data_IF_754567716329
#
_entry.id   IF_754567716329
#
_cell.length_a   1.000
_cell.length_b   1.000
_cell.length_c   1.000
_cell.angle_alpha   90.00
_cell.angle_beta   90.00
_cell.angle_gamma   90.00
#
_symmetry.space_group_name_H-M   'P 1'
#
loop_
_entity.id
_entity.type
_entity.pdbx_description
1 polymer ?
2 water ?
#
# COMPACT_ATOMS: atom_id res chain seq x y z
N UNK A 2 -9.51 11.18 -1.80
CA UNK A 2 -8.91 9.83 -1.99
C UNK A 2 -9.87 8.77 -2.50
N UNK A 3 -10.93 8.45 -1.76
CA UNK A 3 -11.90 7.45 -2.26
C UNK A 3 -13.25 8.09 -2.54
N UNK A 4 -13.38 9.36 -2.20
CA UNK A 4 -14.63 10.08 -2.42
C UNK A 4 -14.30 11.40 -3.07
N UNK A 5 -14.58 11.48 -4.36
CA UNK A 5 -14.30 12.65 -5.14
C UNK A 5 -15.55 13.47 -5.43
N UNK A 6 -15.35 14.61 -6.07
CA UNK A 6 -16.44 15.52 -6.42
C UNK A 6 -16.13 16.12 -7.79
N UNK A 8 -18.48 18.62 -9.68
CA UNK A 8 -19.69 19.43 -9.81
C UNK A 8 -19.89 20.20 -11.12
N UNK A 9 -18.99 20.04 -12.08
CA UNK A 9 -19.13 20.77 -13.35
C UNK A 9 -19.70 19.92 -14.47
N UNK A 10 -20.17 20.60 -15.52
CA UNK A 10 -20.70 19.91 -16.70
C UNK A 10 -19.49 19.31 -17.38
N UNK A 11 -19.70 18.21 -18.10
CA UNK A 11 -18.63 17.53 -18.81
C UNK A 11 -17.92 18.44 -19.81
N UNK A 12 -18.70 19.15 -20.62
CA UNK A 12 -18.12 20.04 -21.62
C UNK A 12 -17.24 21.11 -20.96
N UNK A 13 -17.60 21.51 -19.74
CA UNK A 13 -16.83 22.49 -19.01
C UNK A 13 -15.48 21.90 -18.62
N UNK A 14 -15.45 20.60 -18.35
CA UNK A 14 -14.19 19.96 -17.99
C UNK A 14 -13.28 19.97 -19.21
N UNK A 15 -13.84 19.66 -20.38
CA UNK A 15 -13.10 19.66 -21.63
C UNK A 15 -12.51 21.06 -21.89
N UNK A 16 -13.34 22.09 -21.70
CA UNK A 16 -12.90 23.47 -21.90
C UNK A 16 -11.76 23.84 -20.96
N UNK A 17 -11.85 23.42 -19.70
CA UNK A 17 -10.84 23.70 -18.69
C UNK A 17 -9.44 23.18 -19.07
N UNK A 18 -9.37 22.11 -19.85
CA UNK A 18 -8.09 21.57 -20.25
C UNK A 18 -7.81 21.81 -21.75
N UNK A 19 -8.62 22.69 -22.36
CA UNK A 19 -8.46 23.02 -23.77
C UNK A 19 -8.56 21.83 -24.71
N UNK A 20 -9.35 20.85 -24.32
CA UNK A 20 -9.50 19.66 -25.14
C UNK A 20 -10.91 19.44 -25.70
N UNK A 21 -11.00 18.58 -26.71
CA UNK A 21 -12.27 18.27 -27.36
C UNK A 21 -13.22 17.51 -26.42
N UNK A 22 -14.50 17.82 -26.52
CA UNK A 22 -15.55 17.23 -25.68
C UNK A 22 -16.42 16.14 -26.30
N UNK A 23 -16.05 15.66 -27.47
CA UNK A 23 -16.85 14.64 -28.16
C UNK A 23 -17.17 13.42 -27.32
N UNK A 24 -16.14 12.82 -26.73
CA UNK A 24 -16.35 11.65 -25.89
C UNK A 24 -17.10 11.96 -24.60
N UNK A 25 -16.64 12.96 -23.87
CA UNK A 25 -17.27 13.31 -22.59
C UNK A 25 -18.73 13.77 -22.75
N UNK A 26 -19.03 14.43 -23.88
CA UNK A 26 -20.38 14.88 -24.17
C UNK A 26 -21.33 13.67 -24.34
N UNK A 27 -20.85 12.61 -25.01
CA UNK A 27 -21.63 11.40 -25.20
C UNK A 27 -22.13 10.83 -23.87
N UNK A 28 -21.27 10.83 -22.85
CA UNK A 28 -21.61 10.32 -21.53
C UNK A 28 -21.98 11.40 -20.50
N UNK A 29 -22.36 12.59 -20.95
CA UNK A 29 -22.68 13.69 -20.04
C UNK A 29 -23.74 13.37 -19.00
N UNK A 30 -24.70 12.53 -19.36
CA UNK A 30 -25.77 12.17 -18.43
C UNK A 30 -25.24 11.49 -17.17
N UNK A 31 -24.16 10.74 -17.31
CA UNK A 31 -23.61 10.04 -16.17
C UNK A 31 -22.39 10.76 -15.56
N UNK A 32 -21.82 11.71 -16.30
CA UNK A 32 -20.66 12.46 -15.84
C UNK A 32 -20.95 13.86 -15.27
N UNK A 33 -21.93 14.55 -15.85
CA UNK A 33 -22.30 15.91 -15.41
C UNK A 33 -22.68 16.06 -13.94
N UNK A 34 -22.15 17.12 -13.32
CA UNK A 34 -22.45 17.45 -11.95
C UNK A 34 -22.58 16.31 -10.93
N UNK A 35 -21.52 15.54 -10.78
CA UNK A 35 -21.49 14.44 -9.82
C UNK A 35 -20.81 14.99 -8.57
N UNK A 36 -21.61 15.55 -7.67
CA UNK A 36 -21.07 16.14 -6.43
C UNK A 36 -20.38 15.13 -5.54
N UNK A 37 -20.75 13.86 -5.66
CA UNK A 37 -20.10 12.81 -4.90
C UNK A 37 -19.82 11.66 -5.86
N UNK A 38 -18.54 11.34 -6.05
CA UNK A 38 -18.13 10.24 -6.93
C UNK A 38 -17.53 9.20 -5.98
N UNK A 39 -18.23 8.09 -5.81
CA UNK A 39 -17.81 7.04 -4.90
C UNK A 39 -16.92 6.03 -5.61
N UNK A 40 -15.66 5.98 -5.21
CA UNK A 40 -14.69 5.08 -5.83
C UNK A 40 -15.16 3.63 -5.78
N UNK A 41 -15.81 3.26 -4.69
CA UNK A 41 -16.24 1.88 -4.52
C UNK A 41 -17.33 1.39 -5.46
N UNK A 42 -17.79 2.28 -6.35
CA UNK A 42 -18.77 1.88 -7.36
C UNK A 42 -17.99 1.75 -8.67
N UNK A 43 -16.68 2.00 -8.61
CA UNK A 43 -15.82 1.93 -9.80
C UNK A 43 -16.51 2.64 -10.96
N UNK A 44 -16.83 3.92 -10.78
CA UNK A 44 -17.53 4.67 -11.83
C UNK A 44 -16.71 5.17 -13.01
N UNK A 45 -17.44 5.57 -14.07
CA UNK A 45 -16.82 6.14 -15.25
C UNK A 45 -16.50 7.56 -14.84
N UNK A 46 -15.43 8.13 -15.40
CA UNK A 46 -15.02 9.46 -14.99
C UNK A 46 -14.22 10.15 -16.08
N UNK A 47 -14.33 11.48 -16.20
CA UNK A 47 -13.58 12.22 -17.22
C UNK A 47 -12.08 12.13 -16.88
N UNK A 48 -11.25 11.82 -17.86
CA UNK A 48 -9.82 11.71 -17.63
C UNK A 48 -9.06 12.44 -18.73
N UNK A 49 -8.06 13.23 -18.33
CA UNK A 49 -7.26 13.98 -19.29
C UNK A 49 -5.97 13.21 -19.56
N UNK A 50 -5.71 13.00 -20.83
CA UNK A 50 -4.53 12.27 -21.30
C UNK A 50 -3.82 13.16 -22.32
N UNK A 51 -2.75 12.65 -22.91
CA UNK A 51 -2.03 13.40 -23.94
C UNK A 51 -2.92 13.58 -25.17
N UNK A 52 -4.02 12.84 -25.22
CA UNK A 52 -4.96 12.93 -26.34
C UNK A 52 -5.68 14.29 -26.37
N UNK A 53 -6.07 14.74 -27.55
CA UNK A 53 -6.79 16.00 -27.70
C UNK A 53 -8.25 15.88 -27.25
N UNK A 54 -8.72 14.65 -27.09
CA UNK A 54 -10.09 14.41 -26.63
C UNK A 54 -10.09 13.97 -25.17
N UNK A 55 -10.97 14.56 -24.36
CA UNK A 55 -11.07 14.17 -22.96
C UNK A 55 -11.55 12.71 -23.01
N UNK A 56 -10.96 11.85 -22.19
CA UNK A 56 -11.33 10.45 -22.19
C UNK A 56 -12.30 10.11 -21.06
N UNK A 57 -12.86 8.90 -21.10
CA UNK A 57 -13.79 8.44 -20.06
C UNK A 57 -13.34 7.04 -19.64
N UNK A 58 -12.73 6.94 -18.47
CA UNK A 58 -12.25 5.65 -17.95
C UNK A 58 -12.95 5.30 -16.64
N UNK A 59 -12.79 4.04 -16.22
CA UNK A 59 -13.39 3.60 -14.96
C UNK A 59 -12.35 3.70 -13.85
N UNK A 60 -12.79 4.15 -12.68
CA UNK A 60 -11.92 4.30 -11.53
C UNK A 60 -11.62 2.90 -10.96
N UNK A 61 -10.34 2.59 -10.75
CA UNK A 61 -9.95 1.29 -10.23
C UNK A 61 -9.10 0.62 -11.28
N UNK A 62 -7.79 0.85 -11.20
CA UNK A 62 -6.86 0.32 -12.19
C UNK A 62 -6.68 -1.19 -12.28
N UNK A 63 -6.87 -1.73 -13.47
CA UNK A 63 -6.70 -3.15 -13.72
C UNK A 63 -5.46 -3.29 -14.59
N UNK A 64 -4.34 -3.75 -14.01
CA UNK A 64 -3.10 -3.89 -14.77
C UNK A 64 -3.25 -4.73 -16.03
N UNK A 65 -2.48 -4.39 -17.04
CA UNK A 65 -2.52 -5.09 -18.31
C UNK A 65 -2.20 -6.57 -18.17
N UNK A 66 -1.36 -6.91 -17.19
CA UNK A 66 -0.94 -8.30 -17.00
C UNK A 66 -1.90 -9.25 -16.30
N UNK A 67 -3.00 -8.75 -15.76
CA UNK A 67 -3.96 -9.62 -15.07
C UNK A 67 -4.47 -10.71 -16.01
N UNK A 68 -4.47 -11.94 -15.53
CA UNK A 68 -4.89 -13.09 -16.34
C UNK A 68 -6.35 -13.47 -16.20
N UNK A 69 -6.95 -13.23 -15.05
CA UNK A 69 -8.35 -13.61 -14.89
C UNK A 69 -9.22 -12.48 -14.38
N UNK A 70 -10.44 -12.44 -14.90
CA UNK A 70 -11.42 -11.42 -14.53
C UNK A 70 -11.75 -11.50 -13.04
N UNK A 71 -11.78 -12.73 -12.52
CA UNK A 71 -12.07 -12.97 -11.12
C UNK A 71 -11.03 -12.23 -10.27
N UNK A 72 -9.77 -12.27 -10.70
CA UNK A 72 -8.71 -11.59 -9.96
C UNK A 72 -8.79 -10.10 -10.17
N UNK A 73 -9.17 -9.70 -11.38
CA UNK A 73 -9.29 -8.30 -11.70
C UNK A 73 -10.28 -7.62 -10.74
N UNK A 74 -11.30 -8.37 -10.34
CA UNK A 74 -12.33 -7.87 -9.42
C UNK A 74 -11.76 -7.48 -8.07
N UNK A 75 -10.85 -8.30 -7.55
CA UNK A 75 -10.24 -8.02 -6.26
C UNK A 75 -9.15 -6.93 -6.35
N UNK A 76 -8.26 -7.05 -7.34
CA UNK A 76 -7.17 -6.09 -7.53
C UNK A 76 -7.68 -4.66 -7.69
N UNK A 77 -8.78 -4.52 -8.40
CA UNK A 77 -9.44 -3.24 -8.66
C UNK A 77 -9.71 -2.47 -7.37
N UNK A 78 -10.01 -3.19 -6.29
CA UNK A 78 -10.30 -2.58 -5.00
C UNK A 78 -9.04 -2.08 -4.31
N UNK A 80 -6.41 -0.77 -6.08
CA UNK A 80 -5.76 0.21 -6.94
C UNK A 80 -6.55 1.49 -7.22
N UNK A 81 -7.49 1.82 -6.35
CA UNK A 81 -8.26 3.04 -6.53
C UNK A 81 -7.32 4.22 -6.28
N UNK A 82 -6.29 3.97 -5.48
CA UNK A 82 -5.26 4.95 -5.17
C UNK A 82 -3.91 4.29 -5.38
N UNK A 83 -2.89 5.10 -5.62
CA UNK A 83 -1.52 4.58 -5.81
C UNK A 83 -0.55 5.48 -5.06
N UNK A 84 0.16 4.90 -4.10
CA UNK A 84 1.14 5.62 -3.28
C UNK A 84 2.30 6.13 -4.12
N UNK A 85 2.60 7.43 -4.00
CA UNK A 85 3.69 8.02 -4.77
C UNK A 85 5.07 7.42 -4.48
N UNK A 86 5.38 7.18 -3.20
CA UNK A 86 6.69 6.66 -2.81
C UNK A 86 7.13 5.29 -3.33
N UNK A 87 6.20 4.45 -3.76
CA UNK A 87 6.56 3.12 -4.27
C UNK A 87 5.99 2.87 -5.66
N UNK A 88 5.40 3.90 -6.26
CA UNK A 88 4.77 3.78 -7.57
C UNK A 88 5.69 3.32 -8.69
N UNK A 89 6.98 3.59 -8.59
CA UNK A 89 7.92 3.19 -9.64
C UNK A 89 8.33 1.72 -9.46
N UNK A 90 7.99 1.14 -8.31
CA UNK A 90 8.33 -0.23 -7.96
C UNK A 90 7.19 -1.26 -8.08
N UNK A 91 5.98 -0.91 -7.63
CA UNK A 91 4.85 -1.84 -7.69
C UNK A 91 4.49 -2.33 -9.09
N UNK A 92 4.29 -3.64 -9.26
CA UNK A 92 3.94 -4.22 -10.57
C UNK A 92 2.65 -3.67 -11.17
N UNK A 93 1.71 -3.27 -10.33
CA UNK A 93 0.45 -2.72 -10.81
C UNK A 93 0.63 -1.34 -11.43
N UNK A 94 1.63 -0.60 -10.98
CA UNK A 94 1.84 0.75 -11.46
C UNK A 94 3.15 1.13 -12.15
N UNK A 95 4.16 0.27 -12.08
CA UNK A 95 5.46 0.63 -12.66
C UNK A 95 5.52 0.97 -14.13
N UNK A 96 4.66 0.36 -14.94
CA UNK A 96 4.71 0.69 -16.36
C UNK A 96 3.84 1.90 -16.69
N UNK A 97 2.65 2.01 -16.05
CA UNK A 97 1.81 3.17 -16.35
C UNK A 97 2.41 4.53 -15.93
N UNK A 98 3.17 4.61 -14.84
CA UNK A 98 3.74 5.92 -14.47
C UNK A 98 4.77 6.42 -15.46
N UNK A 100 4.66 5.34 -18.86
CA UNK A 100 4.00 5.43 -20.17
C UNK A 100 2.54 5.91 -20.24
N UNK A 101 1.80 5.78 -19.15
CA UNK A 101 0.39 6.16 -19.17
C UNK A 101 -0.08 7.05 -18.04
N UNK A 102 0.48 8.26 -17.96
CA UNK A 102 0.08 9.21 -16.92
C UNK A 102 -1.15 9.97 -17.41
N UNK A 103 -1.96 10.43 -16.47
CA UNK A 103 -3.15 11.18 -16.83
C UNK A 103 -3.49 12.14 -15.71
N UNK A 104 -4.46 13.01 -15.97
CA UNK A 104 -4.93 13.97 -15.00
C UNK A 104 -6.36 13.60 -14.63
N UNK A 105 -6.63 13.55 -13.34
CA UNK A 105 -7.94 13.25 -12.84
C UNK A 105 -8.51 14.58 -12.36
N UNK A 106 -9.36 15.21 -13.17
CA UNK A 106 -9.94 16.50 -12.77
C UNK A 106 -10.78 16.37 -11.51
N UNK A 107 -10.92 17.45 -10.76
CA UNK A 107 -11.69 17.42 -9.53
C UNK A 107 -12.14 18.81 -9.09
N UNK A 108 -13.27 18.87 -8.40
CA UNK A 108 -13.77 20.15 -7.90
C UNK A 108 -13.66 20.12 -6.37
N UNK A 109 -13.07 19.05 -5.84
CA UNK A 109 -12.90 18.88 -4.42
C UNK A 109 -13.08 17.44 -4.01
N UNK A 110 -12.75 17.11 -2.77
CA UNK A 110 -12.92 15.74 -2.32
C UNK A 110 -13.29 15.67 -0.85
N UNK A 111 -13.71 14.48 -0.42
CA UNK A 111 -14.15 14.27 0.95
C UNK A 111 -13.22 13.39 1.79
N UNK A 112 -13.12 13.72 3.08
CA UNK A 112 -12.30 12.98 4.03
C UNK A 112 -12.95 13.14 5.42
N UNK A 113 -12.80 12.13 6.27
CA UNK A 113 -13.37 12.17 7.60
C UNK A 113 -12.28 12.21 8.66
N UNK A 114 -12.43 13.12 9.62
CA UNK A 114 -11.48 13.22 10.72
C UNK A 114 -12.06 12.39 11.86
N UNK A 115 -11.23 11.55 12.48
CA UNK A 115 -11.71 10.74 13.59
C UNK A 115 -11.34 11.33 14.96
N UNK A 116 -12.22 11.17 15.92
CA UNK A 116 -12.01 11.64 17.29
C UNK A 116 -13.03 10.92 18.15
N UNK A 117 -12.56 9.87 18.81
CA UNK A 117 -13.42 9.04 19.64
C UNK A 117 -14.09 8.11 18.68
N UNK A 118 -15.41 8.06 18.71
CA UNK A 118 -16.16 7.21 17.80
C UNK A 118 -16.75 8.13 16.73
N UNK A 119 -16.52 9.43 16.89
CA UNK A 119 -17.04 10.41 15.94
C UNK A 119 -16.24 10.55 14.65
N UNK A 120 -16.99 10.53 13.55
CA UNK A 120 -16.46 10.64 12.21
C UNK A 120 -16.95 12.00 11.67
N UNK A 121 -16.06 12.98 11.57
CA UNK A 121 -16.49 14.28 11.06
C UNK A 121 -16.10 14.44 9.59
N UNK A 122 -17.09 14.64 8.71
CA UNK A 122 -16.85 14.80 7.27
C UNK A 122 -16.41 16.20 6.85
N UNK A 123 -15.40 16.24 6.00
CA UNK A 123 -14.89 17.51 5.50
C UNK A 123 -14.92 17.52 3.98
N UNK A 124 -15.11 18.71 3.42
CA UNK A 124 -15.09 18.92 1.99
C UNK A 124 -13.82 19.72 1.80
N UNK A 125 -12.89 19.18 1.01
CA UNK A 125 -11.60 19.83 0.80
C UNK A 125 -11.46 20.28 -0.66
N UNK A 126 -11.01 21.52 -0.85
CA UNK A 126 -10.86 22.08 -2.19
C UNK A 126 -9.67 23.01 -2.31
N UNK A 127 -9.43 23.48 -3.53
CA UNK A 127 -8.32 24.37 -3.81
C UNK A 127 -8.83 25.80 -4.02
N UNK A 128 -8.29 26.74 -3.26
CA UNK A 128 -8.70 28.13 -3.33
C UNK A 128 -8.59 28.74 -4.73
N UNK A 129 -9.66 29.35 -5.18
CA UNK A 129 -9.68 30.01 -6.49
C UNK A 129 -9.25 29.14 -7.68
N UNK A 130 -9.62 27.87 -7.65
CA UNK A 130 -9.34 26.96 -8.75
C UNK A 130 -10.54 26.03 -8.76
N UNK A 131 -11.64 26.47 -9.40
CA UNK A 131 -12.88 25.69 -9.49
C UNK A 131 -12.62 24.22 -9.80
N UNK A 132 -11.80 23.98 -10.81
CA UNK A 132 -11.48 22.62 -11.21
C UNK A 132 -9.98 22.50 -11.09
N UNK A 133 -9.51 21.55 -10.27
CA UNK A 133 -8.08 21.38 -10.11
C UNK A 133 -7.69 19.99 -10.61
N UNK A 134 -6.40 19.76 -10.79
CA UNK A 134 -5.93 18.50 -11.32
C UNK A 134 -5.20 17.58 -10.34
N UNK A 136 -2.94 14.08 -9.97
CA UNK A 136 -2.10 13.24 -10.81
C UNK A 136 -2.63 11.80 -10.81
N UNK A 137 -2.70 11.20 -11.99
CA UNK A 137 -3.17 9.84 -12.07
C UNK A 137 -2.42 9.02 -13.09
N UNK A 138 -2.76 7.75 -13.17
CA UNK A 138 -2.19 6.82 -14.13
C UNK A 138 -3.35 5.94 -14.59
N UNK A 139 -3.23 5.39 -15.78
CA UNK A 139 -4.28 4.53 -16.31
C UNK A 139 -3.64 3.32 -16.96
N UNK A 140 -4.47 2.35 -17.34
CA UNK A 140 -3.95 1.16 -18.00
C UNK A 140 -5.08 0.55 -18.80
N UNK A 141 -4.73 -0.34 -19.73
CA UNK A 141 -5.73 -1.02 -20.56
C UNK A 141 -5.57 -2.51 -20.31
N UNK A 142 -6.70 -3.19 -20.14
CA UNK A 142 -6.70 -4.62 -19.88
C UNK A 142 -7.72 -5.37 -20.74
N UNK A 143 -7.24 -6.43 -21.37
CA UNK A 143 -8.10 -7.26 -22.21
C UNK A 143 -8.52 -8.50 -21.43
N UNK A 144 -9.82 -8.68 -21.27
CA UNK A 144 -10.34 -9.83 -20.56
C UNK A 144 -10.28 -11.02 -21.50
N UNK A 145 -9.33 -11.92 -21.26
CA UNK A 145 -9.15 -13.11 -22.10
C UNK A 145 -10.45 -13.84 -22.38
N UNK A 146 -11.19 -14.15 -21.31
CA UNK A 146 -12.43 -14.89 -21.42
C UNK A 146 -13.65 -14.12 -21.93
N UNK A 147 -13.58 -12.80 -21.92
CA UNK A 147 -14.70 -11.98 -22.36
C UNK A 147 -14.44 -11.29 -23.69
N UNK A 148 -13.17 -10.98 -23.95
CA UNK A 148 -12.83 -10.27 -25.17
C UNK A 148 -13.03 -8.78 -24.96
N UNK A 149 -13.58 -8.42 -23.79
CA UNK A 149 -13.85 -7.02 -23.44
C UNK A 149 -12.57 -6.25 -23.07
N UNK A 150 -12.43 -5.07 -23.66
CA UNK A 150 -11.28 -4.21 -23.42
C UNK A 150 -11.63 -3.15 -22.38
N UNK A 151 -10.91 -3.12 -21.27
CA UNK A 151 -11.16 -2.16 -20.21
C UNK A 151 -10.07 -1.10 -20.10
N UNK A 152 -10.46 0.14 -19.82
CA UNK A 152 -9.52 1.23 -19.62
C UNK A 152 -9.86 1.80 -18.24
N UNK A 153 -8.87 1.75 -17.35
CA UNK A 153 -9.08 2.19 -15.97
C UNK A 153 -7.98 3.10 -15.44
N UNK A 154 -8.26 3.76 -14.32
CA UNK A 154 -7.28 4.68 -13.76
C UNK A 154 -7.18 4.61 -12.25
N UNK A 155 -6.12 5.22 -11.75
CA UNK A 155 -5.88 5.29 -10.33
C UNK A 155 -5.43 6.71 -10.00
N UNK A 156 -5.78 7.18 -8.81
CA UNK A 156 -5.38 8.52 -8.37
C UNK A 156 -4.14 8.31 -7.51
N UNK A 157 -3.10 9.10 -7.77
CA UNK A 157 -1.86 8.97 -7.01
C UNK A 157 -1.98 9.77 -5.72
N UNK A 158 -1.43 9.23 -4.64
CA UNK A 158 -1.48 9.90 -3.34
C UNK A 158 -0.10 10.25 -2.83
N UNK A 159 -0.07 11.16 -1.87
CA UNK A 159 1.18 11.62 -1.29
C UNK A 159 0.97 11.89 0.20
N UNK A 160 2.04 12.31 0.87
CA UNK A 160 1.98 12.64 2.28
C UNK A 160 1.09 13.86 2.40
N UNK A 161 0.57 14.09 3.59
CA UNK A 161 -0.32 15.22 3.85
C UNK A 161 0.45 16.52 4.06
N UNK A 162 -0.30 17.60 4.23
CA UNK A 162 0.27 18.92 4.54
C UNK A 162 -0.47 19.34 5.80
N UNK A 163 -0.24 20.56 6.27
CA UNK A 163 -0.89 21.06 7.49
C UNK A 163 -2.38 20.76 7.53
N UNK A 164 -3.11 21.24 6.52
CA UNK A 164 -4.55 21.05 6.44
C UNK A 164 -5.00 19.60 6.34
N UNK A 165 -4.52 18.87 5.34
CA UNK A 165 -4.93 17.48 5.16
C UNK A 165 -4.50 16.54 6.28
N UNK A 166 -3.45 16.91 7.01
CA UNK A 166 -2.99 16.06 8.10
C UNK A 166 -3.94 16.12 9.30
N UNK A 167 -4.56 17.27 9.50
CA UNK A 167 -5.52 17.44 10.59
C UNK A 167 -6.82 16.72 10.25
N UNK A 168 -7.22 16.79 8.98
CA UNK A 168 -8.45 16.14 8.54
C UNK A 168 -8.26 14.61 8.42
N UNK A 169 -7.28 14.16 7.64
CA UNK A 169 -7.05 12.73 7.51
C UNK A 169 -6.07 12.27 8.60
N UNK A 170 -6.53 12.29 9.85
CA UNK A 170 -5.68 11.93 10.98
C UNK A 170 -5.57 10.44 11.29
N UNK A 171 -6.00 9.59 10.36
CA UNK A 171 -5.89 8.15 10.57
C UNK A 171 -5.06 7.46 9.49
N UNK A 172 -5.11 7.98 8.26
CA UNK A 172 -4.35 7.40 7.15
C UNK A 172 -3.22 8.33 6.72
N UNK A 173 -3.38 9.62 7.00
CA UNK A 173 -2.37 10.61 6.65
C UNK A 173 -2.01 10.62 5.16
N UNK A 174 -3.02 10.55 4.33
CA UNK A 174 -2.82 10.56 2.90
C UNK A 174 -3.69 11.68 2.26
N UNK A 176 -4.51 13.34 -1.99
CA UNK A 176 -4.20 13.10 -3.40
C UNK A 176 -3.03 13.97 -3.87
N UNK A 177 -2.31 13.50 -4.88
CA UNK A 177 -1.19 14.27 -5.44
C UNK A 177 -1.78 15.33 -6.37
N UNK A 178 -1.88 16.56 -5.88
CA UNK A 178 -2.44 17.63 -6.67
C UNK A 178 -1.35 18.34 -7.47
N UNK A 179 -1.61 18.56 -8.75
CA UNK A 179 -0.68 19.26 -9.64
C UNK A 179 -1.10 20.71 -9.73
N UNK A 180 -0.14 21.63 -9.80
CA UNK A 180 -0.49 23.03 -9.94
C UNK A 180 -0.88 23.20 -11.40
N UNK A 181 -1.55 24.29 -11.73
CA UNK A 181 -1.95 24.50 -13.11
C UNK A 181 -0.76 24.57 -14.05
N UNK A 182 0.35 25.12 -13.57
CA UNK A 182 1.55 25.26 -14.38
C UNK A 182 2.30 23.97 -14.63
N UNK A 183 1.87 22.87 -14.03
CA UNK A 183 2.54 21.60 -14.21
C UNK A 183 1.68 20.61 -14.99
N UNK A 184 0.47 21.02 -15.34
CA UNK A 184 -0.44 20.12 -16.03
C UNK A 184 0.09 19.50 -17.32
N UNK A 185 0.45 20.31 -18.31
CA UNK A 185 0.97 19.75 -19.55
C UNK A 185 2.34 19.10 -19.40
N UNK A 186 3.14 19.59 -18.46
CA UNK A 186 4.46 19.01 -18.25
C UNK A 186 4.27 17.57 -17.76
N UNK A 187 3.37 17.39 -16.80
CA UNK A 187 3.06 16.07 -16.26
C UNK A 187 2.71 15.07 -17.37
N UNK A 188 2.06 15.55 -18.42
CA UNK A 188 1.66 14.70 -19.54
C UNK A 188 2.70 14.53 -20.66
N UNK A 189 3.89 15.13 -20.51
CA UNK A 189 4.96 15.02 -21.51
C UNK A 189 5.62 13.62 -21.47
N UNK A 190 5.52 12.86 -22.56
CA UNK A 190 6.11 11.51 -22.62
C UNK A 190 7.61 11.44 -22.33
N UNK A 191 8.30 12.58 -22.47
CA UNK A 191 9.74 12.62 -22.26
C UNK A 191 10.22 12.71 -20.81
N UNK A 192 9.30 12.90 -19.87
CA UNK A 192 9.70 13.02 -18.47
C UNK A 192 10.49 11.81 -18.00
N UNK A 193 11.54 12.05 -17.24
CA UNK A 193 12.37 10.99 -16.69
C UNK A 193 11.81 10.67 -15.32
N UNK A 194 12.28 9.55 -14.76
CA UNK A 194 11.83 9.10 -13.45
C UNK A 194 11.92 10.19 -12.40
N UNK A 195 13.06 10.87 -12.33
CA UNK A 195 13.24 11.94 -11.37
C UNK A 195 12.22 13.07 -11.54
N UNK A 196 12.02 13.50 -12.79
CA UNK A 196 11.08 14.57 -13.10
C UNK A 196 9.64 14.22 -12.70
N UNK A 197 9.26 12.98 -12.96
CA UNK A 197 7.94 12.51 -12.60
C UNK A 197 7.78 12.55 -11.08
N UNK A 198 8.75 11.98 -10.38
CA UNK A 198 8.71 11.92 -8.92
C UNK A 198 8.64 13.33 -8.36
N UNK A 199 9.40 14.23 -8.97
CA UNK A 199 9.44 15.62 -8.52
C UNK A 199 8.10 16.34 -8.60
N UNK A 200 7.18 15.83 -9.41
CA UNK A 200 5.87 16.47 -9.55
C UNK A 200 4.84 15.93 -8.59
N UNK A 201 5.21 14.90 -7.83
CA UNK A 201 4.30 14.30 -6.86
C UNK A 201 4.71 14.69 -5.45
N UNK A 202 4.10 15.75 -4.93
CA UNK A 202 4.42 16.25 -3.59
C UNK A 202 3.17 16.78 -2.93
N UNK A 203 3.21 17.02 -1.61
CA UNK A 203 2.04 17.54 -0.91
C UNK A 203 1.78 18.99 -1.37
N UNK A 204 0.53 19.30 -1.67
CA UNK A 204 0.19 20.64 -2.13
C UNK A 204 0.45 21.67 -1.03
N UNK A 205 0.66 22.93 -1.43
CA UNK A 205 0.90 24.00 -0.48
C UNK A 205 -0.37 24.21 0.34
N UNK A 206 -0.26 23.95 1.64
CA UNK A 206 -1.40 24.08 2.52
C UNK A 206 -2.14 25.42 2.43
N UNK A 207 -1.40 26.49 2.16
CA UNK A 207 -1.98 27.84 2.04
C UNK A 207 -2.93 27.99 0.84
N UNK A 208 -2.77 27.14 -0.17
CA UNK A 208 -3.60 27.23 -1.38
C UNK A 208 -4.88 26.40 -1.27
N UNK A 210 -8.28 24.74 1.27
CA UNK A 210 -9.21 25.04 2.35
C UNK A 210 -10.21 23.90 2.48
N UNK A 211 -11.01 23.94 3.54
CA UNK A 211 -12.00 22.90 3.75
C UNK A 211 -12.95 23.32 4.86
N UNK A 212 -14.09 22.66 4.92
CA UNK A 212 -15.07 22.92 5.97
C UNK A 212 -15.85 21.64 6.23
N UNK A 213 -16.45 21.58 7.41
CA UNK A 213 -17.24 20.44 7.85
C UNK A 213 -18.59 20.45 7.16
N UNK A 214 -18.97 19.31 6.60
CA UNK A 214 -20.25 19.18 5.92
C UNK A 214 -21.20 18.30 6.71
N UNK A 215 -22.22 17.77 6.06
CA UNK A 215 -23.20 16.93 6.73
C UNK A 215 -22.95 15.43 6.50
N UNK A 216 -23.03 14.66 7.57
CA UNK A 216 -22.82 13.22 7.48
C UNK A 216 -23.81 12.54 6.54
N UNK A 217 -24.97 13.15 6.34
CA UNK A 217 -25.96 12.55 5.47
C UNK A 217 -25.69 12.73 3.98
N UNK A 218 -24.58 13.39 3.62
CA UNK A 218 -24.30 13.59 2.21
C UNK A 218 -24.18 12.23 1.51
N UNK A 219 -23.64 11.26 2.24
CA UNK A 219 -23.45 9.90 1.74
C UNK A 219 -24.77 9.25 1.31
N UNK A 220 -25.88 9.76 1.82
CA UNK A 220 -27.18 9.20 1.48
C UNK A 220 -27.91 9.89 0.32
N UNK A 221 -27.32 10.96 -0.21
CA UNK A 221 -27.96 11.69 -1.31
C UNK A 221 -27.57 11.21 -2.71
N UNK A 222 -28.42 11.51 -3.69
CA UNK A 222 -28.14 11.14 -5.07
C UNK A 222 -26.85 11.86 -5.43
N UNK A 223 -25.96 11.20 -6.20
CA UNK A 223 -24.68 11.79 -6.59
C UNK A 223 -24.76 13.17 -7.22
N UNK A 224 -25.87 13.50 -7.87
CA UNK A 224 -25.98 14.79 -8.51
C UNK A 224 -26.65 15.86 -7.65
N UNK A 225 -26.85 15.57 -6.38
CA UNK A 225 -27.50 16.52 -5.47
C UNK A 225 -26.52 17.61 -5.06
N UNK A 226 -26.74 18.85 -5.49
CA UNK A 226 -25.84 19.95 -5.12
C UNK A 226 -25.67 20.17 -3.61
N UNK A 227 -26.67 19.81 -2.80
CA UNK A 227 -26.57 20.02 -1.36
C UNK A 227 -25.59 19.06 -0.67
N UNK A 228 -24.96 18.20 -1.46
CA UNK A 228 -23.98 17.27 -0.90
C UNK A 228 -22.84 18.07 -0.26
N UNK A 229 -22.57 19.26 -0.80
CA UNK A 229 -21.51 20.10 -0.26
C UNK A 229 -21.98 21.20 0.72
N UNK A 230 -23.24 21.11 1.16
CA UNK A 230 -23.76 22.10 2.11
C UNK A 230 -23.03 21.92 3.46
N UNK A 231 -22.62 23.02 4.06
CA UNK A 231 -21.93 22.99 5.35
C UNK A 231 -22.84 22.36 6.40
N UNK A 232 -22.23 21.91 7.49
CA UNK A 232 -22.98 21.30 8.59
C UNK A 232 -24.10 22.20 9.09
N UNK A 233 -25.23 21.57 9.42
CA UNK A 233 -26.38 22.31 9.92
C UNK A 233 -26.18 22.55 11.37
N UNK A 234 -25.81 23.81 11.31
CA UNK A 234 -25.43 24.75 12.26
C UNK A 234 -26.55 24.77 13.25
N UNK B 2 12.35 -3.52 5.35
CA UNK B 2 11.69 -4.72 5.92
C UNK B 2 11.58 -5.82 4.87
N UNK B 3 12.59 -5.89 4.00
CA UNK B 3 12.65 -6.90 2.93
C UNK B 3 13.92 -7.74 3.09
N UNK B 4 14.66 -7.48 4.16
CA UNK B 4 15.91 -8.18 4.46
C UNK B 4 15.96 -8.48 5.94
N UNK B 5 15.59 -9.71 6.29
CA UNK B 5 15.55 -10.14 7.67
C UNK B 5 16.81 -10.92 8.05
N UNK B 6 16.96 -11.17 9.35
CA UNK B 6 18.10 -11.90 9.88
C UNK B 6 17.60 -12.97 10.84
N UNK B 8 19.94 -15.52 12.85
CA UNK B 8 21.22 -16.13 13.19
C UNK B 8 21.12 -17.36 14.08
N UNK B 9 19.90 -17.72 14.49
CA UNK B 9 19.71 -18.88 15.36
C UNK B 9 19.31 -20.14 14.60
N UNK B 10 19.46 -21.29 15.23
CA UNK B 10 19.06 -22.55 14.60
C UNK B 10 17.56 -22.68 14.75
N UNK B 11 16.94 -23.48 13.90
CA UNK B 11 15.50 -23.67 13.94
C UNK B 11 15.06 -24.24 15.28
N UNK B 12 15.78 -25.25 15.76
CA UNK B 12 15.47 -25.89 17.03
C UNK B 12 15.45 -24.89 18.19
N UNK B 13 16.33 -23.89 18.13
CA UNK B 13 16.37 -22.89 19.19
C UNK B 13 15.20 -21.92 19.07
N UNK B 14 14.71 -21.74 17.84
CA UNK B 14 13.56 -20.87 17.61
C UNK B 14 12.36 -21.53 18.26
N UNK B 15 12.26 -22.84 18.07
CA UNK B 15 11.16 -23.61 18.63
C UNK B 15 11.15 -23.48 20.14
N UNK B 16 12.32 -23.65 20.75
CA UNK B 16 12.43 -23.56 22.21
C UNK B 16 12.08 -22.16 22.68
N UNK B 17 12.49 -21.17 21.90
CA UNK B 17 12.23 -19.77 22.21
C UNK B 17 10.73 -19.52 22.35
N UNK B 18 9.93 -20.23 21.57
CA UNK B 18 8.49 -20.07 21.61
C UNK B 18 7.73 -21.23 22.23
N UNK B 19 8.47 -22.13 22.89
CA UNK B 19 7.86 -23.28 23.53
C UNK B 19 7.08 -24.18 22.57
N UNK B 20 7.59 -24.30 21.34
CA UNK B 20 6.98 -25.13 20.30
C UNK B 20 7.84 -26.33 19.96
N UNK B 21 7.25 -27.26 19.21
CA UNK B 21 7.96 -28.46 18.78
C UNK B 21 8.66 -28.17 17.45
N UNK B 22 9.77 -28.84 17.21
CA UNK B 22 10.55 -28.64 16.00
C UNK B 22 10.38 -29.73 14.94
N UNK B 23 9.35 -30.57 15.11
CA UNK B 23 9.12 -31.66 14.17
C UNK B 23 9.08 -31.21 12.70
N UNK B 24 8.27 -30.20 12.42
CA UNK B 24 8.14 -29.68 11.06
C UNK B 24 9.40 -29.01 10.54
N UNK B 25 10.02 -28.16 11.37
CA UNK B 25 11.23 -27.46 10.94
C UNK B 25 12.46 -28.35 10.81
N UNK B 26 12.46 -29.50 11.50
CA UNK B 26 13.59 -30.41 11.44
C UNK B 26 13.80 -30.98 10.03
N UNK B 27 12.80 -30.82 9.19
CA UNK B 27 12.87 -31.30 7.82
C UNK B 27 13.69 -30.34 6.94
N UNK B 28 13.51 -29.03 7.17
CA UNK B 28 14.21 -28.00 6.40
C UNK B 28 15.38 -27.35 7.17
N UNK B 29 15.99 -28.11 8.08
CA UNK B 29 17.11 -27.65 8.89
C UNK B 29 18.20 -26.85 8.18
N UNK B 30 18.77 -27.45 7.15
CA UNK B 30 19.85 -26.84 6.38
C UNK B 30 19.63 -25.44 5.86
N UNK B 31 18.42 -25.13 5.43
CA UNK B 31 18.15 -23.80 4.87
C UNK B 31 17.44 -22.82 5.80
N UNK B 32 17.12 -23.25 7.01
CA UNK B 32 16.43 -22.35 7.94
C UNK B 32 17.34 -21.88 9.07
N UNK B 33 18.31 -22.71 9.40
CA UNK B 33 19.24 -22.42 10.47
C UNK B 33 20.32 -21.41 10.09
N UNK B 34 20.63 -20.53 11.03
CA UNK B 34 21.69 -19.53 10.87
C UNK B 34 21.76 -18.78 9.53
N UNK B 35 20.66 -18.14 9.13
CA UNK B 35 20.64 -17.35 7.91
C UNK B 35 20.77 -15.88 8.34
N UNK B 36 21.99 -15.36 8.31
CA UNK B 36 22.26 -13.99 8.72
C UNK B 36 21.60 -12.95 7.84
N UNK B 37 21.28 -13.34 6.62
CA UNK B 37 20.59 -12.47 5.68
C UNK B 37 19.55 -13.31 4.92
N UNK B 38 18.29 -12.91 5.07
CA UNK B 38 17.20 -13.59 4.40
C UNK B 38 16.61 -12.54 3.47
N UNK B 39 16.79 -12.73 2.17
CA UNK B 39 16.30 -11.79 1.16
C UNK B 39 14.86 -12.10 0.79
N UNK B 40 13.95 -11.18 1.10
CA UNK B 40 12.53 -11.37 0.82
C UNK B 40 12.24 -11.62 -0.65
N UNK B 41 13.05 -11.02 -1.52
CA UNK B 41 12.85 -11.13 -2.95
C UNK B 41 13.06 -12.51 -3.53
N UNK B 42 13.56 -13.45 -2.73
CA UNK B 42 13.75 -14.82 -3.19
C UNK B 42 12.58 -15.66 -2.70
N UNK B 43 11.63 -15.01 -2.03
CA UNK B 43 10.44 -15.67 -1.49
C UNK B 43 10.87 -16.94 -0.75
N UNK B 44 11.81 -16.79 0.19
CA UNK B 44 12.33 -17.94 0.96
C UNK B 44 11.41 -18.59 1.97
N UNK B 45 11.75 -19.83 2.31
CA UNK B 45 11.01 -20.57 3.33
C UNK B 45 11.50 -19.94 4.62
N UNK B 46 10.64 -19.89 5.64
CA UNK B 46 11.00 -19.26 6.90
C UNK B 46 10.20 -19.90 8.04
N UNK B 47 10.82 -20.04 9.23
CA UNK B 47 10.04 -20.64 10.32
C UNK B 47 9.06 -19.60 10.82
N UNK B 48 7.83 -20.02 11.05
CA UNK B 48 6.77 -19.14 11.49
C UNK B 48 6.08 -19.76 12.69
N UNK B 49 5.69 -18.94 13.65
CA UNK B 49 5.00 -19.43 14.84
C UNK B 49 3.53 -19.06 14.69
N UNK B 50 2.65 -20.06 14.79
CA UNK B 50 1.21 -19.86 14.68
C UNK B 50 0.62 -20.42 15.97
N UNK B 51 -0.71 -20.55 16.03
CA UNK B 51 -1.35 -21.10 17.22
C UNK B 51 -1.05 -22.59 17.37
N UNK B 52 -0.47 -23.18 16.32
CA UNK B 52 -0.09 -24.59 16.32
C UNK B 52 1.07 -24.84 17.27
N UNK B 53 1.10 -26.01 17.90
CA UNK B 53 2.18 -26.37 18.82
C UNK B 53 3.49 -26.68 18.08
N UNK B 54 3.41 -26.77 16.75
CA UNK B 54 4.58 -27.04 15.92
C UNK B 54 5.01 -25.78 15.19
N UNK B 55 6.31 -25.50 15.13
CA UNK B 55 6.76 -24.33 14.41
C UNK B 55 6.51 -24.66 12.95
N UNK B 56 5.95 -23.71 12.21
CA UNK B 56 5.65 -23.92 10.80
C UNK B 56 6.77 -23.43 9.90
N UNK B 57 6.65 -23.74 8.62
CA UNK B 57 7.61 -23.29 7.62
C UNK B 57 6.79 -22.79 6.43
N UNK B 58 6.73 -21.47 6.25
CA UNK B 58 5.96 -20.90 5.13
C UNK B 58 6.91 -20.07 4.26
N UNK B 59 6.48 -19.74 3.05
CA UNK B 59 7.29 -18.91 2.18
C UNK B 59 6.89 -17.46 2.36
N UNK B 60 7.88 -16.58 2.30
CA UNK B 60 7.68 -15.15 2.45
C UNK B 60 7.07 -14.66 1.12
N UNK B 61 5.98 -13.93 1.18
CA UNK B 61 5.33 -13.45 -0.03
C UNK B 61 3.94 -14.05 -0.04
N UNK B 62 3.01 -13.36 0.62
CA UNK B 62 1.65 -13.86 0.75
C UNK B 62 0.83 -13.92 -0.53
N UNK B 63 0.27 -15.10 -0.77
CA UNK B 63 -0.58 -15.32 -1.94
C UNK B 63 -1.96 -15.52 -1.36
N UNK B 64 -2.88 -14.55 -1.55
CA UNK B 64 -4.24 -14.65 -1.03
C UNK B 64 -4.96 -15.92 -1.47
N UNK B 65 -5.83 -16.46 -0.61
CA UNK B 65 -6.54 -17.70 -0.95
C UNK B 65 -7.38 -17.55 -2.19
N UNK B 66 -7.87 -16.33 -2.45
CA UNK B 66 -8.75 -16.10 -3.60
C UNK B 66 -8.10 -15.95 -4.96
N UNK B 67 -6.78 -15.96 -5.04
CA UNK B 67 -6.14 -15.81 -6.33
C UNK B 67 -6.57 -16.97 -7.24
N UNK B 68 -7.07 -16.60 -8.41
CA UNK B 68 -7.56 -17.57 -9.37
C UNK B 68 -6.50 -18.03 -10.37
N UNK B 69 -5.58 -17.13 -10.71
CA UNK B 69 -4.55 -17.45 -11.69
C UNK B 69 -3.14 -17.59 -11.15
N UNK B 70 -2.44 -18.60 -11.68
CA UNK B 70 -1.07 -18.88 -11.30
C UNK B 70 -0.21 -17.65 -11.60
N UNK B 71 -0.40 -17.09 -12.78
CA UNK B 71 0.34 -15.92 -13.23
C UNK B 71 0.11 -14.72 -12.32
N UNK B 72 -1.12 -14.52 -11.88
CA UNK B 72 -1.41 -13.39 -11.01
C UNK B 72 -0.76 -13.60 -9.65
N UNK B 73 -0.72 -14.86 -9.22
CA UNK B 73 -0.12 -15.20 -7.93
C UNK B 73 1.33 -14.73 -7.91
N UNK B 74 2.01 -14.90 -9.04
CA UNK B 74 3.41 -14.51 -9.18
C UNK B 74 3.60 -13.00 -9.01
N UNK B 75 2.70 -12.22 -9.60
CA UNK B 75 2.80 -10.77 -9.50
C UNK B 75 2.41 -10.27 -8.11
N UNK B 76 1.28 -10.76 -7.61
CA UNK B 76 0.78 -10.34 -6.30
C UNK B 76 1.73 -10.60 -5.13
N UNK B 77 2.47 -11.71 -5.16
CA UNK B 77 3.36 -11.99 -4.05
C UNK B 77 4.52 -11.01 -3.98
N UNK B 78 4.75 -10.30 -5.08
CA UNK B 78 5.82 -9.30 -5.12
C UNK B 78 5.37 -8.04 -4.36
N UNK B 80 3.19 -8.32 -1.56
CA UNK B 80 2.71 -8.69 -0.22
C UNK B 80 3.79 -9.19 0.73
N UNK B 81 5.05 -8.81 0.48
CA UNK B 81 6.14 -9.22 1.34
C UNK B 81 5.93 -8.49 2.66
N UNK B 82 5.35 -7.30 2.57
CA UNK B 82 5.04 -6.46 3.72
C UNK B 82 3.56 -6.09 3.63
N UNK B 83 2.96 -5.78 4.78
CA UNK B 83 1.55 -5.40 4.85
C UNK B 83 1.40 -4.22 5.80
N UNK B 84 0.99 -3.07 5.27
CA UNK B 84 0.82 -1.87 6.07
C UNK B 84 -0.29 -2.05 7.09
N UNK B 85 0.04 -1.78 8.36
CA UNK B 85 -0.93 -1.90 9.43
C UNK B 85 -2.17 -1.01 9.31
N UNK B 86 -1.99 0.23 8.85
CA UNK B 86 -3.13 1.15 8.77
C UNK B 86 -4.28 0.75 7.85
N UNK B 87 -3.98 0.02 6.77
CA UNK B 87 -5.01 -0.42 5.85
C UNK B 87 -5.18 -1.94 5.81
N UNK B 88 -4.62 -2.62 6.81
CA UNK B 88 -4.67 -4.08 6.85
C UNK B 88 -6.07 -4.70 6.98
N UNK B 89 -6.99 -4.00 7.64
CA UNK B 89 -8.34 -4.52 7.81
C UNK B 89 -9.23 -4.37 6.57
N UNK B 90 -8.84 -3.50 5.65
CA UNK B 90 -9.64 -3.26 4.44
C UNK B 90 -9.11 -3.92 3.17
N UNK B 91 -7.80 -3.96 3.04
CA UNK B 91 -7.16 -4.53 1.86
C UNK B 91 -7.59 -6.00 1.61
N UNK B 92 -8.10 -6.28 0.40
CA UNK B 92 -8.54 -7.64 0.03
C UNK B 92 -7.51 -8.74 0.27
N UNK B 93 -6.23 -8.45 0.05
CA UNK B 93 -5.18 -9.45 0.26
C UNK B 93 -4.99 -9.84 1.73
N UNK B 94 -5.31 -8.92 2.65
CA UNK B 94 -5.08 -9.17 4.07
C UNK B 94 -6.29 -9.18 5.02
N UNK B 95 -7.44 -8.68 4.56
CA UNK B 95 -8.61 -8.60 5.45
C UNK B 95 -9.03 -9.86 6.19
N UNK B 96 -8.96 -11.02 5.53
CA UNK B 96 -9.35 -12.26 6.18
C UNK B 96 -8.22 -12.77 7.10
N UNK B 97 -6.99 -12.88 6.57
CA UNK B 97 -5.87 -13.36 7.39
C UNK B 97 -5.65 -12.56 8.68
N UNK B 98 -5.84 -11.24 8.63
CA UNK B 98 -5.64 -10.43 9.83
C UNK B 98 -6.61 -10.82 10.94
N UNK B 100 -8.21 -14.05 11.04
CA UNK B 100 -8.19 -15.47 11.33
C UNK B 100 -6.86 -16.19 11.19
N UNK B 101 -5.88 -15.57 10.55
CA UNK B 101 -4.59 -16.20 10.34
C UNK B 101 -3.39 -15.34 10.72
N UNK B 102 -3.31 -14.99 11.99
CA UNK B 102 -2.21 -14.20 12.50
C UNK B 102 -1.05 -15.12 12.85
N UNK B 103 0.17 -14.60 12.74
CA UNK B 103 1.33 -15.39 13.09
C UNK B 103 2.46 -14.49 13.56
N UNK B 104 3.55 -15.13 13.96
CA UNK B 104 4.73 -14.43 14.43
C UNK B 104 5.89 -14.80 13.54
N UNK B 105 6.60 -13.79 13.06
CA UNK B 105 7.78 -14.00 12.22
C UNK B 105 8.96 -13.70 13.14
N UNK B 106 9.68 -14.76 13.58
CA UNK B 106 10.83 -14.56 14.45
C UNK B 106 11.95 -13.86 13.72
N UNK B 107 12.71 -13.08 14.47
CA UNK B 107 13.80 -12.34 13.88
C UNK B 107 14.91 -12.15 14.89
N UNK B 108 16.13 -12.01 14.37
CA UNK B 108 17.28 -11.79 15.21
C UNK B 108 17.82 -10.40 14.83
N UNK B 109 17.03 -9.68 14.02
CA UNK B 109 17.39 -8.34 13.57
C UNK B 109 17.10 -8.16 12.08
N UNK B 110 17.15 -6.93 11.58
CA UNK B 110 16.90 -6.71 10.15
C UNK B 110 17.78 -5.61 9.56
N UNK B 111 17.73 -5.48 8.24
CA UNK B 111 18.55 -4.50 7.52
C UNK B 111 17.74 -3.42 6.80
N UNK B 112 18.28 -2.21 6.77
CA UNK B 112 17.65 -1.06 6.11
C UNK B 112 18.74 -0.09 5.67
N UNK B 113 18.50 0.60 4.57
CA UNK B 113 19.44 1.57 4.04
C UNK B 113 19.01 3.00 4.24
N UNK B 114 19.95 3.81 4.69
CA UNK B 114 19.71 5.22 4.91
C UNK B 114 20.26 5.91 3.68
N UNK B 115 19.47 6.79 3.06
CA UNK B 115 19.91 7.51 1.87
C UNK B 115 20.38 8.92 2.21
N UNK B 116 21.60 9.24 1.78
CA UNK B 116 22.18 10.57 2.00
C UNK B 116 22.56 11.05 0.61
N UNK B 117 21.56 11.48 -0.13
CA UNK B 117 21.85 11.90 -1.48
C UNK B 117 22.14 10.64 -2.27
N UNK B 118 23.41 10.42 -2.60
CA UNK B 118 23.85 9.33 -3.48
C UNK B 118 24.25 7.92 -3.01
N UNK B 119 24.60 7.81 -1.74
CA UNK B 119 25.07 6.53 -1.21
C UNK B 119 23.96 5.95 -0.36
N UNK B 120 24.01 4.66 -0.09
CA UNK B 120 22.99 4.03 0.73
C UNK B 120 23.76 3.34 1.84
N UNK B 121 23.63 3.88 3.06
CA UNK B 121 24.33 3.33 4.22
C UNK B 121 23.51 2.22 4.86
N UNK B 122 24.01 0.98 4.78
CA UNK B 122 23.30 -0.16 5.36
C UNK B 122 23.39 -0.22 6.87
N UNK B 123 22.26 -0.47 7.50
CA UNK B 123 22.19 -0.59 8.95
C UNK B 123 21.64 -1.94 9.37
N UNK B 124 22.14 -2.42 10.49
CA UNK B 124 21.67 -3.67 11.07
C UNK B 124 20.91 -3.16 12.31
N UNK B 125 19.62 -3.45 12.37
CA UNK B 125 18.76 -2.99 13.47
C UNK B 125 18.30 -4.17 14.32
N UNK B 126 18.37 -4.03 15.64
CA UNK B 126 17.97 -5.12 16.53
C UNK B 126 17.33 -4.68 17.85
N UNK B 127 16.87 -5.64 18.65
CA UNK B 127 16.27 -5.33 19.94
C UNK B 127 17.28 -5.66 21.03
N UNK B 128 17.64 -4.66 21.83
CA UNK B 128 18.61 -4.89 22.90
C UNK B 128 18.13 -5.95 23.88
N UNK B 129 19.03 -6.86 24.24
CA UNK B 129 18.76 -7.91 25.20
C UNK B 129 17.62 -8.89 24.90
N UNK B 130 17.28 -9.03 23.63
CA UNK B 130 16.26 -9.99 23.22
C UNK B 130 16.83 -10.62 21.95
N UNK B 131 17.64 -11.68 22.10
CA UNK B 131 18.26 -12.37 20.96
C UNK B 131 17.29 -12.66 19.81
N UNK B 132 16.13 -13.21 20.16
CA UNK B 132 15.12 -13.51 19.16
C UNK B 132 13.87 -12.75 19.55
N UNK B 133 13.41 -11.85 18.67
CA UNK B 133 12.21 -11.10 18.97
C UNK B 133 11.13 -11.43 17.97
N UNK B 134 9.91 -10.97 18.25
CA UNK B 134 8.77 -11.26 17.40
C UNK B 134 8.23 -10.11 16.56
N UNK B 136 5.05 -9.04 14.05
CA UNK B 136 3.67 -9.44 13.80
C UNK B 136 3.49 -9.76 12.33
N UNK B 137 2.81 -10.86 12.04
CA UNK B 137 2.58 -11.22 10.67
C UNK B 137 1.24 -11.89 10.45
N UNK B 138 0.95 -12.21 9.20
CA UNK B 138 -0.27 -12.90 8.81
C UNK B 138 0.16 -13.90 7.74
N UNK B 139 -0.61 -14.97 7.59
CA UNK B 139 -0.30 -15.99 6.61
C UNK B 139 -1.58 -16.36 5.89
N UNK B 140 -1.42 -17.13 4.82
CA UNK B 140 -2.57 -17.58 4.05
C UNK B 140 -2.19 -18.87 3.34
N UNK B 141 -3.18 -19.59 2.84
CA UNK B 141 -2.94 -20.82 2.11
C UNK B 141 -3.58 -20.63 0.76
N UNK B 142 -2.86 -21.00 -0.28
CA UNK B 142 -3.37 -20.86 -1.64
C UNK B 142 -3.23 -22.19 -2.36
N UNK B 143 -4.32 -22.61 -2.98
CA UNK B 143 -4.34 -23.85 -3.72
C UNK B 143 -4.34 -23.56 -5.22
N UNK B 144 -3.31 -23.97 -5.92
CA UNK B 144 -3.26 -23.75 -7.36
C UNK B 144 -3.96 -24.92 -8.06
N UNK B 145 -5.08 -24.61 -8.69
CA UNK B 145 -5.90 -25.60 -9.38
C UNK B 145 -5.16 -26.43 -10.42
N UNK B 146 -4.01 -25.96 -10.90
CA UNK B 146 -3.26 -26.72 -11.89
C UNK B 146 -2.51 -27.93 -11.32
N UNK B 147 -1.51 -27.69 -10.47
CA UNK B 147 -0.75 -28.80 -9.88
C UNK B 147 -1.47 -29.38 -8.68
N UNK B 148 -2.45 -28.66 -8.14
CA UNK B 148 -3.19 -29.13 -6.99
C UNK B 148 -2.44 -29.02 -5.68
N UNK B 149 -1.27 -28.38 -5.71
CA UNK B 149 -0.45 -28.22 -4.51
C UNK B 149 -0.91 -27.07 -3.60
N UNK B 150 -0.62 -27.20 -2.31
CA UNK B 150 -0.97 -26.20 -1.32
C UNK B 150 0.26 -25.33 -1.05
N UNK B 151 0.08 -24.02 -1.16
CA UNK B 151 1.16 -23.07 -0.90
C UNK B 151 0.85 -22.23 0.33
N UNK B 152 1.67 -22.36 1.36
CA UNK B 152 1.48 -21.59 2.58
C UNK B 152 2.47 -20.42 2.58
N UNK B 153 1.94 -19.21 2.70
CA UNK B 153 2.76 -18.02 2.66
C UNK B 153 2.47 -17.03 3.79
N UNK B 154 3.35 -16.05 3.96
CA UNK B 154 3.17 -15.06 5.00
C UNK B 154 3.67 -13.70 4.56
N UNK B 155 3.28 -12.69 5.34
CA UNK B 155 3.68 -11.33 5.10
C UNK B 155 4.01 -10.69 6.45
N UNK B 156 5.00 -9.82 6.46
CA UNK B 156 5.37 -9.13 7.69
C UNK B 156 4.57 -7.82 7.74
N UNK B 157 3.97 -7.53 8.89
CA UNK B 157 3.20 -6.30 9.03
C UNK B 157 4.14 -5.13 9.34
N UNK B 158 3.90 -3.98 8.71
CA UNK B 158 4.72 -2.79 8.95
C UNK B 158 3.89 -1.70 9.62
N UNK B 159 4.57 -0.84 10.38
CA UNK B 159 3.91 0.26 11.06
C UNK B 159 4.71 1.51 10.78
N UNK B 160 4.27 2.62 11.36
CA UNK B 160 4.99 3.88 11.22
C UNK B 160 6.29 3.71 12.01
N UNK B 161 7.25 4.58 11.73
CA UNK B 161 8.55 4.50 12.36
C UNK B 161 8.65 5.17 13.73
N UNK B 162 9.68 4.79 14.49
CA UNK B 162 9.93 5.45 15.76
C UNK B 162 11.12 6.35 15.39
N UNK B 163 11.66 7.09 16.34
CA UNK B 163 12.77 7.98 16.04
C UNK B 163 14.00 7.30 15.43
N UNK B 164 14.38 6.12 15.95
CA UNK B 164 15.54 5.42 15.39
C UNK B 164 15.31 4.95 13.97
N UNK B 165 14.17 4.31 13.74
CA UNK B 165 13.84 3.81 12.41
C UNK B 165 13.55 4.92 11.41
N UNK B 166 12.98 6.02 11.89
CA UNK B 166 12.69 7.13 11.00
C UNK B 166 14.01 7.71 10.50
N UNK B 167 15.06 7.61 11.32
CA UNK B 167 16.37 8.09 10.93
C UNK B 167 17.01 7.17 9.88
N UNK B 168 16.91 5.87 10.08
CA UNK B 168 17.50 4.90 9.14
C UNK B 168 16.68 4.77 7.84
N UNK B 169 15.38 4.49 7.95
CA UNK B 169 14.55 4.38 6.74
C UNK B 169 14.03 5.77 6.42
N UNK B 170 14.95 6.66 6.08
CA UNK B 170 14.59 8.05 5.80
C UNK B 170 13.91 8.25 4.44
N UNK B 171 13.65 7.17 3.71
CA UNK B 171 13.00 7.28 2.41
C UNK B 171 11.55 6.78 2.43
N UNK B 172 11.33 5.60 3.02
CA UNK B 172 9.99 5.01 3.08
C UNK B 172 9.29 5.23 4.43
N UNK B 173 10.07 5.45 5.47
CA UNK B 173 9.53 5.66 6.82
C UNK B 173 8.64 4.51 7.29
N UNK B 174 9.17 3.29 7.16
CA UNK B 174 8.46 2.09 7.58
C UNK B 174 9.35 1.26 8.50
N UNK B 176 9.07 -2.85 10.75
CA UNK B 176 8.20 -4.01 11.01
C UNK B 176 7.43 -3.79 12.32
N UNK B 177 6.26 -4.41 12.42
CA UNK B 177 5.45 -4.33 13.65
C UNK B 177 6.08 -5.30 14.64
N UNK B 178 6.85 -4.79 15.60
CA UNK B 178 7.49 -5.66 16.59
C UNK B 178 6.61 -5.81 17.84
N UNK B 179 6.59 -7.02 18.40
CA UNK B 179 5.79 -7.30 19.59
C UNK B 179 6.71 -7.56 20.77
N UNK B 180 6.31 -7.11 21.95
CA UNK B 180 7.10 -7.35 23.14
C UNK B 180 6.88 -8.82 23.46
N UNK B 181 7.73 -9.39 24.31
CA UNK B 181 7.59 -10.78 24.67
C UNK B 181 6.22 -11.05 25.31
N UNK B 182 5.69 -10.06 26.03
CA UNK B 182 4.39 -10.22 26.65
C UNK B 182 3.23 -10.15 25.66
N UNK B 183 3.43 -9.49 24.54
CA UNK B 183 2.37 -9.37 23.54
C UNK B 183 2.32 -10.53 22.55
N UNK B 184 3.42 -11.28 22.43
CA UNK B 184 3.50 -12.38 21.48
C UNK B 184 2.33 -13.35 21.59
N UNK B 185 2.11 -13.86 22.80
CA UNK B 185 1.03 -14.79 23.09
C UNK B 185 -0.30 -14.16 22.73
N UNK B 186 -0.53 -12.96 23.25
CA UNK B 186 -1.76 -12.21 23.02
C UNK B 186 -2.12 -12.08 21.54
N UNK B 187 -1.13 -11.76 20.72
CA UNK B 187 -1.32 -11.61 19.28
C UNK B 187 -1.97 -12.84 18.65
N UNK B 188 -1.60 -14.02 19.12
CA UNK B 188 -2.14 -15.27 18.57
C UNK B 188 -3.46 -15.73 19.19
N UNK B 189 -3.98 -14.97 20.15
CA UNK B 189 -5.24 -15.34 20.78
C UNK B 189 -6.38 -15.11 19.76
N UNK B 190 -7.12 -16.17 19.40
CA UNK B 190 -8.23 -16.08 18.44
C UNK B 190 -9.40 -15.17 18.86
N UNK B 191 -9.54 -14.93 20.16
CA UNK B 191 -10.64 -14.11 20.66
C UNK B 191 -10.46 -12.60 20.51
N UNK B 192 -9.28 -12.18 20.05
CA UNK B 192 -8.98 -10.77 19.87
C UNK B 192 -9.94 -10.05 18.91
N UNK B 193 -10.41 -8.88 19.32
CA UNK B 193 -11.30 -8.09 18.49
C UNK B 193 -10.47 -7.19 17.57
N UNK B 194 -11.12 -6.55 16.61
CA UNK B 194 -10.46 -5.67 15.68
C UNK B 194 -9.63 -4.58 16.36
N UNK B 195 -10.21 -3.91 17.35
CA UNK B 195 -9.50 -2.85 18.07
C UNK B 195 -8.29 -3.40 18.82
N UNK B 196 -8.44 -4.57 19.43
CA UNK B 196 -7.33 -5.16 20.15
C UNK B 196 -6.20 -5.48 19.19
N UNK B 197 -6.57 -5.97 18.00
CA UNK B 197 -5.57 -6.30 17.00
C UNK B 197 -4.78 -5.06 16.63
N UNK B 198 -5.49 -3.98 16.33
CA UNK B 198 -4.85 -2.72 15.95
C UNK B 198 -3.97 -2.15 17.05
N UNK B 199 -4.41 -2.25 18.29
CA UNK B 199 -3.63 -1.71 19.40
C UNK B 199 -2.28 -2.40 19.55
N UNK B 200 -2.15 -3.59 18.98
CA UNK B 200 -0.90 -4.33 19.07
C UNK B 200 0.04 -4.00 17.90
N UNK B 201 -0.43 -3.20 16.95
CA UNK B 201 0.36 -2.81 15.80
C UNK B 201 0.76 -1.35 15.90
N UNK B 202 1.84 -1.09 16.63
CA UNK B 202 2.32 0.27 16.83
C UNK B 202 3.85 0.27 16.76
N UNK B 203 4.46 1.46 16.57
CA UNK B 203 5.92 1.52 16.50
C UNK B 203 6.54 1.06 17.81
N UNK B 204 7.53 0.19 17.74
CA UNK B 204 8.18 -0.31 18.94
C UNK B 204 8.88 0.86 19.63
N UNK B 205 9.09 0.79 20.94
CA UNK B 205 9.75 1.89 21.64
C UNK B 205 11.21 1.96 21.25
N UNK B 206 11.65 3.15 20.88
CA UNK B 206 13.02 3.36 20.46
C UNK B 206 14.05 2.97 21.53
N UNK B 207 13.72 3.22 22.80
CA UNK B 207 14.63 2.90 23.90
C UNK B 207 15.01 1.42 23.98
N UNK B 208 14.16 0.55 23.44
CA UNK B 208 14.42 -0.88 23.48
C UNK B 208 15.21 -1.38 22.26
N UNK B 210 18.45 -0.78 19.08
CA UNK B 210 19.76 -0.23 18.75
C UNK B 210 20.09 -0.65 17.31
N UNK B 211 21.08 0.00 16.72
CA UNK B 211 21.49 -0.31 15.36
C UNK B 211 22.90 0.24 15.11
N UNK B 212 23.56 -0.30 14.09
CA UNK B 212 24.89 0.15 13.73
C UNK B 212 25.15 -0.09 12.25
N UNK B 213 26.06 0.69 11.69
CA UNK B 213 26.40 0.58 10.28
C UNK B 213 27.23 -0.66 10.00
N UNK B 214 26.87 -1.39 8.95
CA UNK B 214 27.59 -2.59 8.55
C UNK B 214 28.22 -2.32 7.18
N UNK B 215 28.74 -3.35 6.53
CA UNK B 215 29.36 -3.16 5.22
C UNK B 215 28.35 -3.45 4.11
N UNK B 216 28.32 -2.58 3.12
CA UNK B 216 27.41 -2.70 1.98
C UNK B 216 27.65 -3.95 1.12
N UNK B 217 28.71 -4.70 1.42
CA UNK B 217 29.01 -5.89 0.64
C UNK B 217 28.33 -7.15 1.17
N UNK B 218 27.57 -7.02 2.26
CA UNK B 218 26.89 -8.17 2.84
C UNK B 218 25.88 -8.81 1.88
N UNK B 219 25.35 -8.01 0.97
CA UNK B 219 24.38 -8.49 -0.02
C UNK B 219 24.98 -9.46 -1.01
N UNK B 220 26.31 -9.50 -1.06
CA UNK B 220 26.99 -10.39 -2.00
C UNK B 220 27.53 -11.62 -1.28
N UNK B 221 27.45 -11.61 0.05
CA UNK B 221 27.93 -12.73 0.86
C UNK B 221 26.91 -13.86 0.92
N UNK B 222 27.37 -15.02 1.38
CA UNK B 222 26.49 -16.18 1.51
C UNK B 222 25.55 -15.92 2.68
N UNK B 223 24.25 -16.18 2.51
CA UNK B 223 23.28 -15.96 3.59
C UNK B 223 23.67 -16.48 4.97
N UNK B 224 24.47 -17.54 5.00
CA UNK B 224 24.89 -18.12 6.28
C UNK B 224 26.26 -17.66 6.76
N UNK B 225 26.78 -16.60 6.15
CA UNK B 225 28.10 -16.06 6.52
C UNK B 225 27.96 -15.07 7.70
N UNK B 226 28.51 -15.43 8.88
CA UNK B 226 28.47 -14.60 10.10
C UNK B 226 29.00 -13.17 10.00
N UNK B 227 29.87 -12.90 9.04
CA UNK B 227 30.44 -11.56 8.89
C UNK B 227 29.47 -10.53 8.32
N UNK B 228 28.32 -10.99 7.87
CA UNK B 228 27.30 -10.12 7.31
C UNK B 228 26.85 -9.04 8.31
N UNK B 229 26.85 -9.37 9.60
CA UNK B 229 26.43 -8.39 10.59
C UNK B 229 27.61 -7.70 11.28
N UNK B 230 28.80 -7.88 10.72
CA UNK B 230 29.99 -7.25 11.29
C UNK B 230 29.97 -5.74 11.10
N UNK B 231 30.18 -5.02 12.21
CA UNK B 231 30.17 -3.55 12.19
C UNK B 231 31.25 -2.99 11.27
N UNK B 232 30.87 -1.99 10.47
CA UNK B 232 31.77 -1.35 9.52
C UNK B 232 33.12 -0.96 10.14
N UNK B 233 34.17 -1.07 9.32
CA UNK B 233 35.54 -0.76 9.73
C UNK B 233 35.69 0.67 10.29
#
# INVERSE_FOLDING_TARGET
XCFHNSXSAKAIKVAARYGRQSDVVEIYQSILDEQYHVNAFTFPRYPIITSSDEVQVFNWGLIPFWVRSEEDATEIRKXTLNARADTIFEKPSFREPIXKKRCIVPSTGYFEWRHEGANKIPYYIYVKDEPIFSXAGIYDRWLDKDTGEEHETFSIITTDTNSLTDYIDNTKHRXPAILTQEEEEKWLNPSLSKAEIASLLKPFDTEKXDAYVIRNDFLKKSPNDPTIVQRALEHHHHHH
XCFHNSXSAKAIKVAARYGRQSDVVEIYQSILDEQYHVNAFTFPRYPIITSSDEVQVFNWGLIPFWVRSEEDATEIRKXTLNARADTIFEKPSFREPIXKKRCIVPSTGYFEWRHEGANKIPYYIYVKDEPIFSXAGIYDRWLDKDTGEEHETFSIITTDTNSLTDYIDNTKHRXPAILTQEEEEKWLNPSLSKAEIASLLKPFDTEKXDAYVIRNDFLKKSPNDPTIVQRALEHHHHHH
#
